data_IF_421393460316
#
_entry.id   IF_421393460316
#
_cell.length_a   1.000
_cell.length_b   1.000
_cell.length_c   1.000
_cell.angle_alpha   90.00
_cell.angle_beta   90.00
_cell.angle_gamma   90.00
#
_symmetry.space_group_name_H-M   'P 1'
#
loop_
_entity.id
_entity.type
_entity.pdbx_description
1 polymer ?
#
# COMPACT_ATOMS: atom_id res chain seq x y z
N UNK A 1 -40.30 34.51 -2.35
CA UNK A 1 -39.84 33.86 -0.53
C UNK A 1 -38.43 33.15 -0.85
N UNK A 2 -37.84 33.01 0.22
CA UNK A 2 -36.44 32.49 0.25
C UNK A 2 -37.02 31.60 1.01
N UNK A 3 -36.98 29.94 0.79
CA UNK A 3 -36.67 28.91 1.24
C UNK A 3 -35.42 28.85 2.15
N UNK A 4 -35.77 29.84 3.55
CA UNK A 4 -34.61 28.20 4.58
C UNK A 4 -34.60 27.42 4.59
N UNK A 5 -33.60 26.74 3.58
CA UNK A 5 -33.35 25.14 4.35
C UNK A 5 -32.87 25.69 5.27
N UNK A 6 -33.37 24.60 6.08
CA UNK A 6 -32.94 24.09 7.78
C UNK A 6 -31.53 23.30 7.84
N UNK A 7 -30.73 23.42 8.40
CA UNK A 7 -29.09 22.72 8.81
C UNK A 7 -29.75 21.46 8.93
N UNK A 8 -29.31 20.12 8.53
CA UNK A 8 -29.73 19.13 9.26
C UNK A 8 -29.19 18.60 10.35
N UNK A 9 -29.76 17.83 11.45
CA UNK A 9 -29.53 17.69 12.93
C UNK A 9 -28.95 16.49 12.65
N UNK A 10 -27.61 15.93 12.84
CA UNK A 10 -27.30 14.87 12.80
C UNK A 10 -27.10 14.26 14.77
N UNK A 11 -27.00 13.28 14.60
CA UNK A 11 -27.11 12.85 16.29
C UNK A 11 -25.71 12.46 16.35
N UNK A 12 -25.87 12.91 17.85
CA UNK A 12 -24.52 13.02 18.57
C UNK A 12 -23.23 12.06 18.72
N UNK A 13 -23.94 10.51 18.78
CA UNK A 13 -23.73 9.48 18.21
C UNK A 13 -23.04 9.36 17.13
N UNK A 14 -23.36 9.69 16.03
CA UNK A 14 -23.43 9.72 14.66
C UNK A 14 -22.12 10.57 14.25
N UNK A 15 -21.90 11.26 15.29
CA UNK A 15 -20.76 12.86 14.59
C UNK A 15 -19.66 12.13 15.89
N UNK A 16 -20.01 11.25 16.38
CA UNK A 16 -18.85 10.86 17.54
C UNK A 16 -18.31 9.06 16.52
N UNK A 17 -19.40 8.90 16.12
CA UNK A 17 -18.98 7.73 15.47
C UNK A 17 -17.74 8.22 14.09
N UNK A 18 -17.73 9.37 13.56
CA UNK A 18 -17.43 10.03 12.43
C UNK A 18 -15.92 10.61 12.76
N UNK A 19 -15.76 11.22 14.30
CA UNK A 19 -14.81 11.79 14.89
C UNK A 19 -13.57 10.79 14.78
N UNK A 20 -12.99 11.53 13.94
CA UNK A 20 -11.17 10.54 13.71
C UNK A 20 -10.94 10.56 14.50
N UNK A 21 -10.18 9.02 14.69
CA UNK A 21 -9.40 8.73 15.70
C UNK A 21 -8.27 9.57 15.14
N UNK A 22 -7.66 10.49 15.53
CA UNK A 22 -6.33 10.49 15.44
C UNK A 22 -5.18 9.88 16.15
N UNK A 23 -5.02 8.53 15.29
CA UNK A 23 -4.02 7.79 15.38
C UNK A 23 -2.76 8.80 14.85
N UNK A 24 -1.48 8.68 15.68
CA UNK A 24 -0.77 9.12 14.75
C UNK A 24 -0.26 8.26 13.34
N UNK A 25 0.06 8.98 12.64
CA UNK A 25 -0.26 7.74 11.07
C UNK A 25 1.13 7.15 11.34
N UNK A 26 1.80 6.06 12.11
CA UNK A 26 2.81 5.39 11.50
C UNK A 26 2.52 5.23 9.72
N UNK A 27 3.59 5.41 9.45
CA UNK A 27 3.42 4.89 7.95
C UNK A 27 4.98 3.79 7.89
N UNK A 28 4.51 3.18 6.88
CA UNK A 28 5.85 2.04 6.32
C UNK A 28 5.98 2.41 4.94
N UNK A 29 7.01 2.75 4.53
CA UNK A 29 7.20 2.96 3.10
C UNK A 29 8.45 2.25 2.37
N UNK A 30 7.87 1.54 1.37
CA UNK A 30 8.60 0.46 0.46
C UNK A 30 8.84 1.19 -0.51
N UNK A 31 10.13 1.39 -0.97
CA UNK A 31 10.99 1.29 -1.98
C UNK A 31 11.33 -0.06 -2.53
N UNK A 32 10.37 -0.08 -3.95
CA UNK A 32 10.09 -1.39 -4.96
C UNK A 32 11.26 -1.31 -5.68
N UNK A 33 12.23 -2.44 -5.92
CA UNK A 33 12.99 -2.05 -7.49
C UNK A 33 11.98 -3.64 -8.20
N UNK A 34 11.61 -3.32 -9.52
CA UNK A 34 11.45 -4.08 -10.50
C UNK A 34 12.82 -4.72 -11.07
N UNK A 35 13.62 -5.04 -11.02
CA UNK A 35 14.92 -5.31 -11.58
C UNK A 35 14.89 -5.18 -13.61
N UNK A 36 16.32 -4.98 -13.70
CA UNK A 36 16.07 -4.69 -14.96
C UNK A 36 16.07 -5.69 -15.93
N UNK A 37 15.38 -6.26 -16.99
CA UNK A 37 15.25 -7.21 -17.71
C UNK A 37 15.58 -7.16 -19.24
N UNK A 38 16.21 -8.07 -20.02
CA UNK A 38 15.94 -8.20 -21.45
C UNK A 38 14.64 -8.30 -22.34
N UNK A 39 13.91 -8.59 -21.45
CA UNK A 39 12.34 -8.58 -22.35
C UNK A 39 11.70 -7.47 -22.59
N UNK A 40 11.34 -7.38 -23.97
CA UNK A 40 10.92 -5.72 -24.24
C UNK A 40 9.43 -6.06 -23.92
N UNK A 41 8.75 -5.01 -24.01
CA UNK A 41 7.11 -4.14 -23.48
C UNK A 41 6.71 -4.92 -21.73
N UNK A 42 7.32 -5.31 -20.90
CA UNK A 42 7.32 -5.53 -19.86
C UNK A 42 6.55 -4.43 -19.24
N UNK A 43 5.06 -4.84 -18.79
CA UNK A 43 3.75 -3.93 -18.10
C UNK A 43 3.79 -4.45 -16.78
N UNK A 44 4.10 -3.47 -15.69
CA UNK A 44 3.84 -3.66 -14.41
C UNK A 44 2.68 -2.76 -13.92
N UNK A 45 2.03 -3.10 -12.92
CA UNK A 45 1.04 -2.32 -12.08
C UNK A 45 0.46 -2.94 -10.09
N UNK A 46 0.30 -1.75 -9.75
CA UNK A 46 -0.18 -2.86 -8.08
C UNK A 46 -1.59 -1.91 -8.16
N UNK A 47 -2.22 -3.62 -7.35
CA UNK A 47 -2.90 -3.64 -6.44
C UNK A 47 -3.21 -2.71 -5.09
N UNK A 48 -4.92 -1.91 -4.98
CA UNK A 48 -4.90 -1.32 -3.96
C UNK A 48 -5.03 -2.48 -2.81
N UNK A 49 -5.37 -4.27 -3.32
CA UNK A 49 -5.34 -5.41 -2.35
C UNK A 49 -3.67 -5.41 -2.25
N UNK A 50 -2.57 -4.81 -2.27
CA UNK A 50 -1.39 -4.81 -1.73
C UNK A 50 -1.53 -4.56 -0.21
N UNK A 51 -0.72 -5.47 0.69
CA UNK A 51 -0.24 -5.07 1.59
C UNK A 51 0.75 -5.66 2.30
N UNK A 52 0.69 -5.20 3.31
CA UNK A 52 1.88 -5.72 4.70
C UNK A 52 1.57 -6.63 5.70
N UNK A 53 1.76 -7.90 5.58
CA UNK A 53 1.35 -8.99 6.40
C UNK A 53 1.85 -9.04 8.16
N UNK A 54 1.50 -8.66 8.73
CA UNK A 54 2.87 -8.85 9.96
C UNK A 54 2.44 -10.98 10.24
N UNK A 55 3.74 -11.67 10.11
CA UNK A 55 3.99 -13.01 10.42
C UNK A 55 3.33 -13.25 11.54
N UNK A 56 3.66 -12.72 12.95
CA UNK A 56 3.06 -12.76 13.62
C UNK A 56 2.06 -12.39 15.03
N UNK A 57 0.56 -11.72 13.63
CA UNK A 57 -0.22 -11.64 14.02
C UNK A 57 -1.31 -11.33 12.86
N UNK A 58 -2.57 -10.90 13.12
CA UNK A 58 -3.42 -11.21 11.74
C UNK A 58 -3.56 -9.55 11.23
N UNK A 59 -2.42 -9.13 11.64
CA UNK A 59 -2.57 -7.52 11.05
C UNK A 59 -2.39 -7.05 9.49
N UNK A 60 -3.16 -6.68 9.09
CA UNK A 60 -2.33 -6.02 7.58
C UNK A 60 -2.47 -4.70 6.94
N UNK A 61 -1.51 -4.10 7.16
CA UNK A 61 -0.81 -2.94 6.69
C UNK A 61 -1.89 -2.80 5.22
N UNK A 62 -2.88 -1.65 4.97
CA UNK A 62 -3.21 -1.30 3.68
C UNK A 62 -2.45 -0.12 2.96
N UNK A 63 -2.17 -0.43 1.83
CA UNK A 63 -1.68 0.55 0.47
C UNK A 63 -2.30 1.74 0.92
N UNK A 64 -2.11 2.62 1.22
CA UNK A 64 -2.48 4.30 1.29
C UNK A 64 -2.11 5.26 0.17
N UNK A 65 -1.03 4.81 -0.44
CA UNK A 65 0.09 5.64 -1.57
C UNK A 65 0.35 4.80 -2.50
N UNK A 66 0.56 5.15 -3.78
CA UNK A 66 1.32 4.62 -4.79
C UNK A 66 2.17 5.94 -5.66
N UNK A 67 3.76 5.85 -5.39
CA UNK A 67 4.56 7.06 -6.38
C UNK A 67 5.11 5.76 -7.45
N UNK A 68 5.11 6.88 -8.83
CA UNK A 68 5.76 6.24 -9.88
C UNK A 68 5.82 5.10 -10.60
N UNK A 69 4.42 4.67 -9.73
CA UNK A 69 3.60 3.35 -10.59
C UNK A 69 1.94 4.02 -10.73
N UNK A 70 1.54 2.73 -11.42
CA UNK A 70 -0.12 2.81 -11.99
C UNK A 70 -0.31 1.94 -10.82
N UNK A 71 -2.01 2.18 -10.33
CA UNK A 71 -3.19 1.25 -10.01
C UNK A 71 -4.04 0.48 -10.75
N UNK A 72 -4.33 -0.84 -11.00
CA UNK A 72 -4.93 -1.79 -11.24
C UNK A 72 -6.50 -0.18 -11.60
N UNK A 73 -6.89 -0.39 -12.84
CA UNK A 73 -6.58 -1.26 -13.83
C UNK A 73 -5.62 -0.66 -14.95
N UNK A 74 -4.86 0.26 -14.60
CA UNK A 74 -3.78 0.77 -15.43
C UNK A 74 -2.16 0.23 -15.28
N UNK A 75 -1.69 0.21 -16.49
CA UNK A 75 -0.05 0.17 -16.64
C UNK A 75 0.49 0.60 -17.00
N UNK A 76 1.76 0.55 -16.08
CA UNK A 76 3.11 1.24 -16.44
C UNK A 76 4.17 0.97 -17.11
N UNK A 77 4.86 1.34 -18.13
CA UNK A 77 5.53 0.57 -19.16
C UNK A 77 7.12 0.61 -18.47
N UNK A 78 7.87 -0.61 -17.97
CA UNK A 78 9.12 -0.69 -17.44
C UNK A 78 10.31 -0.35 -19.07
N UNK A 79 11.06 0.46 -18.25
CA UNK A 79 12.24 0.65 -19.66
C UNK A 79 12.89 -0.66 -19.87
N UNK A 80 13.81 -0.86 -21.06
CA UNK A 80 14.30 -1.80 -21.60
C UNK A 80 15.57 -1.67 -20.77
N UNK A 81 16.21 -2.76 -20.29
CA UNK A 81 18.04 -3.15 -19.63
C UNK A 81 17.56 -2.05 -18.50
N UNK A 82 16.81 -1.91 -17.37
CA UNK A 82 16.73 -0.51 -16.56
C UNK A 82 15.99 -0.97 -15.10
N UNK A 83 16.71 -1.47 -14.40
CA UNK A 83 15.65 -1.23 -13.05
C UNK A 83 14.73 -0.21 -12.77
N UNK A 84 13.47 -0.56 -12.39
CA UNK A 84 12.43 0.20 -12.75
C UNK A 84 11.99 0.90 -11.00
N UNK A 85 12.31 1.83 -10.56
CA UNK A 85 11.90 2.05 -9.31
C UNK A 85 10.30 2.87 -8.97
N UNK A 86 9.90 2.61 -8.08
CA UNK A 86 8.27 2.94 -7.37
C UNK A 86 8.56 2.92 -6.06
N UNK A 87 7.59 3.65 -5.14
CA UNK A 87 7.55 3.96 -3.49
C UNK A 87 5.89 3.54 -3.51
N UNK A 88 6.02 2.72 -2.59
CA UNK A 88 4.71 2.68 -1.77
C UNK A 88 4.49 2.98 -0.40
N UNK A 89 3.38 3.21 -0.12
CA UNK A 89 2.94 3.78 1.49
C UNK A 89 2.15 3.29 2.20
N UNK A 90 2.37 2.66 3.06
CA UNK A 90 1.38 1.32 4.10
C UNK A 90 1.00 1.90 5.17
N UNK A 91 -0.10 2.11 5.70
CA UNK A 91 -0.43 2.26 7.37
C UNK A 91 0.39 1.45 8.19
N UNK A 92 1.02 1.68 9.30
CA UNK A 92 1.68 1.47 10.48
C UNK A 92 1.79 -0.38 10.26
N UNK A 93 2.52 -0.80 11.14
CA UNK A 93 2.74 -1.88 11.65
C UNK A 93 2.80 -1.94 12.84
N UNK A 94 2.28 -2.83 13.60
CA UNK A 94 1.96 -3.39 15.08
C UNK A 94 3.14 -3.38 16.25
N UNK A 95 3.28 -2.61 17.18
CA UNK A 95 4.69 -2.66 17.55
C UNK A 95 5.38 -3.70 18.34
N UNK A 96 4.53 -5.12 17.70
CA UNK A 96 5.31 -5.93 18.50
C UNK A 96 5.68 -6.56 16.75
N UNK A 97 5.20 -6.11 16.20
CA UNK A 97 5.84 -6.75 14.42
C UNK A 97 7.02 -6.99 14.34
N UNK A 98 7.74 -8.18 14.00
CA UNK A 98 9.16 -8.30 14.02
C UNK A 98 9.80 -8.63 12.62
N UNK A 99 9.23 -9.02 11.81
CA UNK A 99 8.72 -9.22 10.50
C UNK A 99 7.50 -9.68 9.88
N UNK A 100 7.63 -9.16 8.40
CA UNK A 100 6.01 -8.86 7.73
C UNK A 100 6.22 -9.85 6.20
N UNK A 101 5.23 -9.82 5.49
CA UNK A 101 5.32 -10.12 4.36
C UNK A 101 4.86 -8.93 3.00
N UNK A 102 5.67 -8.94 2.07
CA UNK A 102 4.49 -7.74 1.43
C UNK A 102 4.03 -8.80 0.30
N UNK A 103 2.82 -8.89 -0.21
CA UNK A 103 1.88 -9.58 -0.42
C UNK A 103 0.48 -8.09 -1.20
N UNK A 104 0.57 -9.00 -2.46
CA UNK A 104 -0.53 -8.43 -3.56
C UNK A 104 -1.79 -9.84 -2.99
N UNK A 105 -2.50 -9.51 -2.57
CA UNK A 105 -3.87 -10.71 -3.10
C UNK A 105 -5.38 -9.98 -3.90
N UNK A 106 -5.20 -10.78 -4.93
CA UNK A 106 -5.54 -10.36 -6.01
C UNK A 106 -6.20 -12.06 -6.65
N UNK A 107 -7.52 -11.63 -7.61
CA UNK A 107 -8.06 -13.09 -8.23
C UNK A 107 -7.55 -13.28 -9.43
N UNK A 108 -6.23 -13.14 -9.70
CA UNK A 108 -5.25 -13.53 -10.35
C UNK A 108 -3.91 -14.41 -10.39
N UNK A 109 -3.19 -15.10 -11.01
CA UNK A 109 -2.01 -15.37 -10.86
C UNK A 109 -1.17 -14.05 -11.24
N UNK A 110 0.13 -14.31 -10.59
CA UNK A 110 1.05 -12.92 -11.05
C UNK A 110 1.36 -11.51 -10.31
N UNK A 111 0.71 -11.51 -8.74
CA UNK A 111 0.59 -10.40 -8.12
C UNK A 111 2.01 -10.80 -7.06
N UNK A 112 2.56 -9.60 -6.71
CA UNK A 112 4.03 -9.60 -6.09
C UNK A 112 4.15 -10.17 -4.69
N UNK A 113 5.41 -10.37 -4.48
CA UNK A 113 5.25 -11.31 -3.41
C UNK A 113 6.75 -11.22 -2.66
N UNK A 114 6.89 -11.06 -1.61
CA UNK A 114 8.12 -11.17 -1.04
C UNK A 114 7.95 -11.13 0.06
N UNK A 115 8.59 -12.23 1.08
CA UNK A 115 8.29 -12.94 2.14
C UNK A 115 9.76 -12.61 3.51
N UNK A 116 8.63 -12.75 4.54
CA UNK A 116 10.03 -12.60 5.39
C UNK A 116 10.51 -11.53 5.78
N UNK A 117 10.53 -10.36 5.53
CA UNK A 117 10.66 -8.75 5.44
C UNK A 117 10.91 -8.74 6.96
N UNK A 118 12.20 -8.15 7.30
CA UNK A 118 12.98 -7.96 8.87
C UNK A 118 12.16 -7.08 9.26
N UNK A 119 11.70 -6.41 10.11
CA UNK A 119 11.27 -5.09 10.56
C UNK A 119 12.74 -4.17 10.85
N UNK A 120 12.66 -3.27 10.81
CA UNK A 120 13.18 -2.02 10.97
C UNK A 120 13.20 -1.13 11.72
N UNK A 121 13.91 -0.11 12.65
CA UNK A 121 12.94 0.71 13.40
C UNK A 121 12.80 2.10 12.83
N UNK A 122 13.12 2.03 10.94
CA UNK A 122 12.92 3.32 10.03
C UNK A 122 11.59 3.04 9.89
N UNK A 123 11.30 2.21 9.45
CA UNK A 123 9.53 1.10 8.77
C UNK A 123 10.14 2.20 7.38
N UNK A 124 11.34 2.36 6.69
CA UNK A 124 11.62 2.28 5.51
C UNK A 124 12.27 1.00 4.67
N UNK A 125 12.17 0.65 4.15
CA UNK A 125 12.48 -0.68 3.07
C UNK A 125 12.77 -0.54 1.97
N UNK A 126 13.80 -0.95 1.37
CA UNK A 126 14.00 -1.55 -0.22
C UNK A 126 13.85 -2.59 -0.29
N UNK A 127 13.33 -3.23 -1.45
CA UNK A 127 12.94 -4.56 -1.91
C UNK A 127 13.04 -4.83 -3.42
N UNK A 128 13.63 -6.13 -3.70
CA UNK A 128 13.67 -6.14 -5.19
C UNK A 128 12.16 -7.20 -5.39
N UNK A 129 11.41 -6.92 -6.04
CA UNK A 129 9.98 -7.87 -6.64
C UNK A 129 9.92 -8.43 -8.09
N UNK A 130 9.71 -9.58 -8.25
CA UNK A 130 9.47 -9.70 -9.86
C UNK A 130 8.10 -10.68 -9.23
N UNK A 131 7.40 -10.57 -11.21
CA UNK A 131 6.15 -11.40 -11.19
C UNK A 131 6.60 -13.01 -11.07
#
# INVERSE_FOLDING_TARGET
MEEVIAKPIIAKELLESLQTKIEEEKQVIVHCCFPASPFLGNLIRIWNTTYLLDNSSSHKSKLIHAENITIYPNWTAVPFMRDFWFTLIFSGLPKDCTSFDFKEIIPEEGGFFVKSIKRNGSDIYRIKISE
#
